data_IF_768743096405
#
_entry.id   IF_768743096405
#
_cell.length_a   1.000
_cell.length_b   1.000
_cell.length_c   1.000
_cell.angle_alpha   90.00
_cell.angle_beta   90.00
_cell.angle_gamma   90.00
#
_symmetry.space_group_name_H-M   'P 1'
#
loop_
_entity.id
_entity.type
_entity.pdbx_description
1 polymer ?
#
# COMPACT_ATOMS: atom_id res chain seq x y z
N UNK A 1 -22.42 1.62 2.50
CA UNK A 1 -21.53 1.55 1.91
C UNK A 1 -20.03 1.26 2.83
N UNK A 2 -19.35 0.24 2.84
CA UNK A 2 -18.15 -0.01 3.58
C UNK A 2 -17.43 1.03 2.77
N UNK A 3 -16.87 1.84 3.23
CA UNK A 3 -15.40 3.07 2.66
C UNK A 3 -14.42 1.58 2.43
N UNK A 4 -14.37 2.04 0.74
CA UNK A 4 -13.00 0.89 -0.02
C UNK A 4 -11.80 1.18 0.80
N UNK A 5 -11.29 0.07 1.57
CA UNK A 5 -10.30 0.86 2.19
C UNK A 5 -9.15 0.43 1.21
N UNK A 6 -7.97 1.72 0.56
CA UNK A 6 -6.84 1.60 0.08
C UNK A 6 -6.57 0.21 -0.26
N UNK A 7 -6.94 -0.30 -2.05
CA UNK A 7 -6.57 -1.00 -2.50
C UNK A 7 -4.98 -1.45 -2.12
N UNK A 8 -4.37 -2.33 -1.75
CA UNK A 8 -2.90 -2.29 -1.52
C UNK A 8 -2.19 -3.22 -2.44
N UNK A 9 -2.26 -3.91 -3.73
CA UNK A 9 -2.05 -4.34 -4.84
C UNK A 9 -1.94 -3.44 -5.50
N UNK A 10 -2.77 -2.05 -5.61
CA UNK A 10 -2.67 -0.68 -6.77
C UNK A 10 -1.09 -0.19 -6.49
N UNK A 11 -0.17 -0.18 -4.87
CA UNK A 11 1.07 -0.29 -4.62
C UNK A 11 2.45 -0.42 -5.14
N UNK A 12 2.84 0.18 -5.46
CA UNK A 12 4.70 -0.37 -6.37
C UNK A 12 5.72 0.35 -5.86
N UNK A 13 6.70 -0.44 -5.04
CA UNK A 13 7.64 0.32 -4.39
C UNK A 13 8.64 1.27 -5.32
N UNK A 14 9.09 2.19 -5.09
CA UNK A 14 10.18 2.66 -6.41
C UNK A 14 11.09 2.10 -6.30
N UNK A 15 11.71 1.75 -7.39
CA UNK A 15 12.98 0.67 -7.62
C UNK A 15 14.39 1.69 -6.66
N UNK A 16 15.15 1.06 -5.99
CA UNK A 16 15.96 1.97 -5.45
C UNK A 16 16.04 3.02 -4.29
N UNK A 17 14.59 2.49 -3.67
CA UNK A 17 13.88 3.36 -3.05
C UNK A 17 14.31 3.28 -1.87
N UNK A 18 15.27 4.47 -0.85
CA UNK A 18 15.79 3.94 0.28
C UNK A 18 14.23 3.56 1.93
N UNK A 19 14.31 3.10 2.03
CA UNK A 19 13.40 2.96 3.43
C UNK A 19 13.97 3.57 4.77
N UNK A 20 13.36 4.22 5.20
CA UNK A 20 13.62 4.93 6.55
C UNK A 20 13.31 4.29 7.86
N UNK A 21 13.45 3.76 9.14
CA UNK A 21 12.82 2.90 10.10
C UNK A 21 13.13 3.81 11.49
N UNK A 22 11.85 3.89 12.41
CA UNK A 22 11.39 4.51 13.39
C UNK A 22 10.90 3.82 13.93
N UNK A 23 11.41 3.98 15.77
CA UNK A 23 10.25 3.31 16.52
C UNK A 23 9.09 4.31 16.82
N UNK A 24 7.97 3.93 16.87
CA UNK A 24 6.63 4.28 17.22
C UNK A 24 5.60 3.73 19.08
N UNK A 25 6.37 3.83 19.73
CA UNK A 25 6.16 4.08 21.18
C UNK A 25 4.47 3.59 20.89
N UNK A 26 3.59 4.34 20.83
CA UNK A 26 2.19 4.48 20.55
C UNK A 26 1.61 3.90 19.69
N UNK A 27 2.40 2.99 18.80
CA UNK A 27 1.32 2.12 17.88
C UNK A 27 1.88 0.47 18.31
N UNK A 28 0.69 0.00 18.64
CA UNK A 28 0.74 -1.41 18.64
C UNK A 28 2.07 -2.14 19.42
N UNK A 29 1.59 -1.81 20.98
CA UNK A 29 2.52 -1.92 22.19
C UNK A 29 3.96 -1.49 21.88
N UNK A 30 4.29 -0.34 20.76
CA UNK A 30 5.81 0.02 20.58
C UNK A 30 6.26 -1.07 19.67
N UNK A 31 6.12 -0.47 18.62
CA UNK A 31 6.87 -1.06 16.89
C UNK A 31 8.07 -0.25 16.00
N UNK A 32 8.61 -0.99 15.53
CA UNK A 32 9.06 -0.16 14.64
C UNK A 32 8.80 -0.83 13.47
N UNK A 33 8.51 0.81 12.51
CA UNK A 33 7.76 0.93 11.19
C UNK A 33 8.72 1.39 10.29
N UNK A 34 8.60 0.80 8.95
CA UNK A 34 9.22 0.92 7.75
C UNK A 34 8.72 1.77 7.02
N UNK A 35 9.10 3.23 6.51
CA UNK A 35 8.75 4.24 5.56
C UNK A 35 9.50 3.85 4.26
N UNK A 36 8.55 3.88 3.36
CA UNK A 36 9.12 3.66 1.65
C UNK A 36 8.48 4.71 0.45
N UNK A 37 9.40 4.83 -0.42
CA UNK A 37 8.20 5.77 -1.13
C UNK A 37 8.09 4.59 -2.32
N UNK A 38 7.09 4.80 -3.02
CA UNK A 38 6.50 3.75 -3.40
C UNK A 38 5.39 5.03 -5.07
N UNK A 39 4.38 4.32 -5.67
CA UNK A 39 3.68 4.67 -6.72
C UNK A 39 2.24 4.08 -6.38
N UNK A 40 0.82 4.42 -6.53
CA UNK A 40 0.06 4.26 -6.79
C UNK A 40 -0.92 4.04 -7.80
N UNK A 41 -0.90 3.00 -8.63
CA UNK A 41 -1.77 3.09 -9.93
C UNK A 41 -3.20 3.27 -9.81
N UNK A 42 -4.25 4.23 -10.17
CA UNK A 42 -5.29 5.15 -9.67
C UNK A 42 -6.47 3.98 -10.47
N UNK A 43 -7.59 4.12 -9.42
CA UNK A 43 -8.39 3.18 -9.51
C UNK A 43 -9.17 3.47 -10.73
N UNK A 44 -9.59 2.32 -11.52
CA UNK A 44 -10.37 2.08 -12.43
C UNK A 44 -11.67 2.02 -12.02
N UNK A 45 -12.78 2.59 -12.91
CA UNK A 45 -14.12 2.73 -12.50
C UNK A 45 -14.17 1.37 -12.86
N UNK A 46 -15.36 0.59 -12.25
CA UNK A 46 -15.72 -0.50 -12.36
C UNK A 46 -17.30 -0.60 -13.37
N UNK A 47 -16.63 -0.98 -14.72
CA UNK A 47 -17.35 -1.37 -15.97
C UNK A 47 -18.24 -2.69 -15.49
N UNK A 48 -19.34 -2.97 -16.76
CA UNK A 48 -19.70 -4.53 -17.29
C UNK A 48 -18.45 -5.38 -17.18
N UNK A 49 -17.90 -4.81 -18.59
CA UNK A 49 -16.68 -5.56 -19.43
C UNK A 49 -15.66 -6.09 -18.52
N UNK A 50 -15.47 -7.26 -18.32
CA UNK A 50 -13.81 -7.53 -17.56
C UNK A 50 -12.93 -7.44 -18.28
N UNK A 51 -12.91 -6.83 -19.38
CA UNK A 51 -11.83 -6.29 -20.08
C UNK A 51 -12.03 -5.31 -20.70
N UNK A 52 -11.03 -3.72 -20.63
CA UNK A 52 -11.29 -2.67 -21.32
C UNK A 52 -9.83 -2.79 -21.64
N UNK A 53 -9.66 -1.14 -22.58
CA UNK A 53 -8.35 -0.80 -22.83
C UNK A 53 -7.74 0.06 -21.85
N UNK A 54 -6.53 -0.07 -21.23
CA UNK A 54 -5.95 0.67 -19.61
C UNK A 54 -6.18 1.84 -20.55
N UNK A 55 -6.41 2.68 -19.32
CA UNK A 55 -6.48 3.87 -19.74
C UNK A 55 -5.22 4.56 -19.30
N UNK A 56 -4.90 5.29 -20.07
CA UNK A 56 -3.35 6.16 -19.44
C UNK A 56 -3.23 7.03 -18.65
N UNK A 57 -3.40 6.84 -17.35
CA UNK A 57 -3.39 7.62 -16.22
C UNK A 57 -2.01 7.31 -15.41
N UNK A 58 -1.80 8.43 -15.09
CA UNK A 58 -0.20 8.26 -14.78
C UNK A 58 -0.77 7.87 -12.92
N UNK A 59 0.68 7.07 -12.12
CA UNK A 59 0.68 6.89 -10.70
C UNK A 59 0.67 7.88 -10.10
N UNK A 60 0.34 7.96 -8.98
CA UNK A 60 0.06 8.70 -8.09
C UNK A 60 1.61 8.49 -6.99
N UNK A 61 2.44 9.45 -6.53
CA UNK A 61 3.38 9.35 -5.84
C UNK A 61 2.68 8.84 -4.16
N UNK A 62 3.75 8.14 -3.42
CA UNK A 62 2.78 7.67 -2.38
C UNK A 62 3.84 7.24 -1.24
N UNK A 63 3.83 7.10 0.15
CA UNK A 63 4.47 6.54 1.14
C UNK A 63 4.08 5.20 2.09
N UNK A 64 4.59 4.47 1.98
CA UNK A 64 4.27 3.51 1.99
C UNK A 64 4.38 3.25 3.84
N UNK A 65 3.71 3.22 5.00
CA UNK A 65 4.01 2.60 6.17
C UNK A 65 3.60 1.50 6.48
N UNK A 66 5.25 0.60 6.50
CA UNK A 66 4.48 -0.77 6.82
C UNK A 66 5.15 -0.75 9.01
N UNK A 67 4.56 -2.38 8.80
CA UNK A 67 4.50 -2.51 10.13
C UNK A 67 5.16 -4.32 10.19
N UNK A 68 5.48 -4.79 11.71
CA UNK A 68 5.94 -5.63 11.73
C UNK A 68 4.80 -6.54 11.21
N UNK A 69 5.11 -7.67 10.66
CA UNK A 69 4.02 -8.73 10.48
C UNK A 69 3.08 -9.21 11.51
N UNK A 70 3.90 -9.45 12.50
CA UNK A 70 3.12 -10.50 14.11
C UNK A 70 2.06 -9.28 14.09
N UNK A 71 2.37 -7.97 14.32
CA UNK A 71 1.38 -7.28 14.75
C UNK A 71 0.14 -6.93 13.86
N UNK A 72 0.27 -7.74 12.52
CA UNK A 72 -1.38 -7.16 12.21
C UNK A 72 -2.21 -7.71 12.50
N UNK A 73 -3.67 -7.43 12.12
CA UNK A 73 -5.02 -8.02 12.42
C UNK A 73 -4.83 -7.14 13.96
N UNK A 74 -4.14 -6.54 14.18
CA UNK A 74 -4.40 -6.04 15.84
C UNK A 74 -5.18 -4.68 15.91
N UNK A 75 -5.78 -4.22 14.58
CA UNK A 75 -6.70 -3.12 14.25
C UNK A 75 -7.75 -3.49 13.71
N UNK A 76 -8.09 -2.05 13.05
CA UNK A 76 -9.16 -2.36 11.90
C UNK A 76 -9.13 -3.52 11.10
N UNK A 77 -10.10 -3.99 10.60
CA UNK A 77 -10.10 -4.97 9.41
C UNK A 77 -9.79 -4.19 8.37
N UNK A 78 -8.85 -4.64 7.37
CA UNK A 78 -8.61 -4.22 6.54
C UNK A 78 -7.35 -5.06 5.46
N UNK A 79 -6.75 -4.85 4.29
CA UNK A 79 -5.97 -5.37 3.14
C UNK A 79 -4.46 -5.77 3.49
N UNK A 80 -4.06 -6.91 3.71
CA UNK A 80 -2.42 -7.01 3.72
C UNK A 80 -1.79 -8.11 2.62
N UNK A 81 -0.77 -7.54 2.90
CA UNK A 81 0.40 -8.08 1.73
C UNK A 81 1.63 -7.88 2.72
N UNK A 82 2.46 -8.76 2.05
CA UNK A 82 3.67 -9.01 2.55
C UNK A 82 4.86 -8.61 1.13
N UNK A 83 4.24 -9.35 0.61
CA UNK A 83 5.09 -9.28 -1.05
C UNK A 83 4.36 -8.02 -1.52
N UNK A 84 5.45 -7.20 -1.54
CA UNK A 84 5.12 -5.87 -2.80
C UNK A 84 5.56 -5.83 -3.75
N UNK A 85 4.90 -5.22 -4.78
CA UNK A 85 4.81 -5.08 -6.31
C UNK A 85 6.53 -4.18 -6.19
N UNK A 86 7.28 -4.64 -7.12
CA UNK A 86 8.65 -3.60 -7.51
C UNK A 86 7.90 -2.77 -8.39
N UNK A 87 7.88 -1.64 -8.77
CA UNK A 87 8.28 -0.03 -9.44
C UNK A 87 9.16 -0.63 -10.54
N UNK A 88 8.86 -0.54 -12.27
CA UNK A 88 9.68 -0.53 -12.78
C UNK A 88 11.04 0.48 -12.96
#
# INVERSE_FOLDING_TARGET
>A
MPTRGSLQWLNKVNRGAKSESHYKAGLLDGVEVVEVAAQREPEQDVTDDLYTDAPDVPAEETQLTLIPYYAWANRADGQMQVWLQRGR
#
